data_IF_084591974888
#
_entry.id   IF_084591974888
#
_cell.length_a   1.000
_cell.length_b   1.000
_cell.length_c   1.000
_cell.angle_alpha   90.00
_cell.angle_beta   90.00
_cell.angle_gamma   90.00
#
_symmetry.space_group_name_H-M   'P 1'
#
loop_
_entity.id
_entity.type
_entity.pdbx_description
1 polymer ?
#
# COMPACT_ATOMS: atom_id res chain seq x y z
N UNK A 1 13.04 -6.94 -13.13
CA UNK A 1 13.44 -5.61 -12.31
C UNK A 1 12.23 -6.24 -11.04
N UNK A 2 11.22 -6.44 -11.19
CA UNK A 2 9.79 -6.70 -10.21
C UNK A 2 10.36 -7.04 -9.07
N UNK A 3 11.53 -7.25 -8.35
CA UNK A 3 11.88 -7.62 -7.28
C UNK A 3 12.83 -6.45 -6.85
N UNK A 4 13.38 -5.09 -7.13
CA UNK A 4 13.61 -4.14 -6.82
C UNK A 4 12.34 -2.88 -6.13
N UNK A 5 11.53 -3.14 -7.19
CA UNK A 5 10.42 -2.47 -6.70
C UNK A 5 9.43 -2.81 -5.48
N UNK A 6 9.50 -4.49 -5.28
CA UNK A 6 9.01 -5.07 -4.65
C UNK A 6 9.49 -4.99 -3.17
N UNK A 7 10.97 -5.20 -3.16
CA UNK A 7 11.72 -5.08 -2.14
C UNK A 7 11.47 -3.49 -1.41
N UNK A 8 11.75 -2.34 -2.43
CA UNK A 8 11.20 -1.01 -2.25
C UNK A 8 9.24 -0.54 -1.56
N UNK A 9 8.71 -1.82 -1.69
CA UNK A 9 7.49 -1.33 -1.40
C UNK A 9 7.38 -1.90 -0.56
N UNK A 10 8.04 -2.55 0.54
CA UNK A 10 8.29 -3.68 1.82
C UNK A 10 9.44 -3.17 2.80
N UNK A 11 9.95 -2.15 2.01
CA UNK A 11 10.83 -1.03 2.95
C UNK A 11 9.96 0.02 3.77
N UNK A 12 8.95 0.26 2.71
CA UNK A 12 8.10 1.73 3.06
C UNK A 12 6.36 1.11 2.96
N UNK A 13 5.94 0.54 3.89
CA UNK A 13 4.71 -0.23 4.25
C UNK A 13 3.93 1.35 3.69
N UNK A 14 3.50 2.57 3.69
CA UNK A 14 3.40 3.78 3.65
C UNK A 14 2.39 3.29 2.31
N UNK A 15 3.80 3.18 1.36
CA UNK A 15 3.20 3.01 -0.46
C UNK A 15 2.05 1.50 -0.58
N UNK A 16 2.21 0.69 0.09
CA UNK A 16 1.49 0.12 0.03
C UNK A 16 -0.17 0.00 0.59
N UNK A 17 0.01 1.17 1.92
CA UNK A 17 -1.54 1.64 1.77
C UNK A 17 -2.18 2.34 0.90
N UNK A 18 -0.90 3.14 0.70
CA UNK A 18 -1.68 4.43 -0.90
C UNK A 18 -2.13 3.37 -2.21
N UNK A 19 -1.32 2.40 -2.18
CA UNK A 19 -1.80 1.41 -4.15
C UNK A 19 -2.96 0.73 -3.28
N UNK A 20 -3.04 -0.03 -1.91
CA UNK A 20 -3.99 -0.38 -1.71
C UNK A 20 -5.68 0.26 -1.44
N UNK A 21 -5.41 1.64 -1.31
CA UNK A 21 -6.56 2.63 -1.33
C UNK A 21 -6.83 2.98 -2.50
N UNK A 22 -6.26 3.11 -3.29
CA UNK A 22 -6.91 3.23 -4.77
C UNK A 22 -7.08 2.10 -5.44
N UNK A 23 -6.56 1.09 -5.41
CA UNK A 23 -6.97 -0.49 -5.43
C UNK A 23 -8.66 -0.70 -5.50
N UNK A 24 -8.94 -0.36 -3.88
CA UNK A 24 -10.23 -0.88 -3.37
C UNK A 24 -11.23 0.42 -4.13
N UNK A 25 -10.66 1.42 -3.81
CA UNK A 25 -11.53 2.83 -4.83
C UNK A 25 -12.50 2.20 -6.02
N UNK A 26 -10.98 1.98 -7.16
CA UNK A 26 -11.23 1.25 -8.70
C UNK A 26 -12.22 -0.25 -8.45
N UNK A 27 -12.15 -0.57 -7.40
CA UNK A 27 -12.86 -1.64 -7.70
C UNK A 27 -14.31 -1.12 -7.05
N UNK A 28 -14.77 -0.40 -5.89
CA UNK A 28 -15.72 0.52 -5.58
C UNK A 28 -16.82 1.11 -6.92
N UNK A 29 -15.78 1.89 -7.56
CA UNK A 29 -16.45 2.67 -8.41
C UNK A 29 -16.30 2.00 -9.72
N UNK A 30 -16.19 0.91 -9.92
CA UNK A 30 -16.45 -0.83 -11.29
C UNK A 30 -17.97 -1.10 -10.99
N UNK A 31 -18.07 -1.38 -9.55
CA UNK A 31 -18.97 -2.01 -8.67
C UNK A 31 -20.43 -0.94 -9.05
N UNK A 32 -20.53 -0.07 -8.65
CA UNK A 32 -21.35 1.56 -8.65
C UNK A 32 -21.43 1.70 -10.02
N UNK A 33 -20.84 1.33 -10.91
CA UNK A 33 -20.60 2.08 -12.34
C UNK A 33 -19.62 0.64 -13.19
N UNK A 34 -20.33 -0.22 -13.72
CA UNK A 34 -19.62 -1.01 -14.61
C UNK A 34 -18.82 -0.47 -15.74
N UNK A 35 -19.37 0.96 -16.54
CA UNK A 35 -19.04 1.05 -17.55
C UNK A 35 -17.69 2.34 -17.39
N UNK A 36 -17.48 1.75 -15.55
CA UNK A 36 -16.55 2.98 -15.16
C UNK A 36 -14.91 2.61 -15.77
N UNK A 37 -14.51 3.78 -16.33
CA UNK A 37 -12.92 3.18 -16.59
C UNK A 37 -11.98 2.80 -15.35
N UNK A 38 -12.49 3.32 -14.22
CA UNK A 38 -11.92 3.21 -13.08
C UNK A 38 -10.91 4.28 -12.73
N UNK A 39 -10.95 5.24 -13.03
CA UNK A 39 -9.67 6.43 -13.00
C UNK A 39 -10.21 7.12 -11.72
N UNK A 40 -9.93 7.45 -10.80
CA UNK A 40 -10.34 8.02 -9.36
C UNK A 40 -9.24 9.46 -9.27
N UNK A 41 -10.21 10.11 -8.82
CA UNK A 41 -9.69 11.47 -8.59
C UNK A 41 -8.66 11.78 -7.63
N UNK A 42 -7.37 12.09 -7.72
CA UNK A 42 -6.60 12.21 -6.60
C UNK A 42 -7.15 12.54 -4.95
N UNK A 43 -6.09 11.06 -4.19
CA UNK A 43 -7.10 11.77 -2.81
C UNK A 43 -6.04 12.34 -1.91
N UNK A 44 -6.32 13.45 -1.30
CA UNK A 44 -5.66 14.08 -0.13
C UNK A 44 -5.80 13.32 1.01
N UNK A 45 -6.37 12.08 1.20
CA UNK A 45 -6.04 11.90 2.53
C UNK A 45 -5.98 10.04 2.28
N UNK A 46 -5.29 9.31 3.13
CA UNK A 46 -5.37 8.16 3.02
C UNK A 46 -5.14 7.59 4.39
N UNK A 47 -6.12 6.63 4.86
CA UNK A 47 -5.68 5.79 6.44
C UNK A 47 -4.41 5.38 6.46
N UNK A 48 -3.88 6.19 7.71
CA UNK A 48 -2.64 5.49 8.28
C UNK A 48 -1.50 6.06 7.15
N UNK A 49 -1.35 6.81 6.73
CA UNK A 49 -0.76 7.98 5.94
C UNK A 49 -0.75 8.75 6.55
N UNK A 50 0.72 9.97 6.29
CA UNK A 50 1.13 11.01 7.10
C UNK A 50 0.62 11.82 5.05
N UNK A 51 -0.10 13.13 5.76
CA UNK A 51 -0.42 13.74 4.06
C UNK A 51 0.28 14.14 3.66
N UNK A 52 1.36 14.82 4.23
CA UNK A 52 2.55 15.55 3.35
C UNK A 52 3.38 14.56 3.03
N UNK A 53 3.56 13.25 2.83
CA UNK A 53 4.28 11.98 2.26
C UNK A 53 3.38 11.67 0.92
N UNK A 54 2.00 11.81 1.39
CA UNK A 54 1.41 11.65 -0.12
C UNK A 54 2.09 11.95 -1.54
N UNK A 55 2.10 13.42 -1.62
CA UNK A 55 2.96 13.29 -3.39
C UNK A 55 3.97 12.78 -3.68
N UNK A 56 5.24 12.50 -2.30
CA UNK A 56 5.94 11.74 -2.73
C UNK A 56 5.51 10.21 -3.07
N UNK A 57 4.76 9.26 -2.18
CA UNK A 57 3.97 8.36 -2.40
C UNK A 57 3.71 8.07 -3.81
N UNK A 58 2.70 8.93 -4.44
CA UNK A 58 2.41 8.88 -5.50
C UNK A 58 3.33 8.95 -6.72
N UNK A 59 4.02 10.11 -6.79
CA UNK A 59 5.29 9.98 -7.41
C UNK A 59 6.09 8.40 -7.81
N UNK A 60 6.40 8.13 -6.70
CA UNK A 60 6.94 6.72 -6.36
C UNK A 60 6.48 5.68 -7.08
N UNK A 61 5.01 5.73 -6.76
CA UNK A 61 4.12 4.38 -6.92
C UNK A 61 3.91 4.78 -8.80
N UNK A 62 3.86 5.92 -9.13
CA UNK A 62 4.00 5.95 -10.79
C UNK A 62 5.35 5.72 -11.38
N UNK A 63 6.61 5.79 -10.90
CA UNK A 63 7.73 5.62 -11.56
C UNK A 63 8.08 4.14 -11.30
N UNK A 64 7.50 3.63 -10.54
CA UNK A 64 6.91 2.08 -10.64
C UNK A 64 5.96 1.42 -11.47
N UNK A 65 5.30 1.97 -12.10
CA UNK A 65 4.03 1.70 -12.59
C UNK A 65 3.41 0.98 -12.02
N UNK A 66 3.11 1.36 -10.89
CA UNK A 66 1.92 0.35 -9.64
C UNK A 66 0.78 1.68 -10.04
N UNK A 67 0.76 2.78 -10.43
CA UNK A 67 -0.29 3.81 -10.37
C UNK A 67 0.20 4.57 -11.87
N UNK A 68 -1.01 4.81 -12.61
CA UNK A 68 -0.43 5.55 -13.93
C UNK A 68 -1.91 7.03 -13.46
N UNK A 69 -1.60 8.28 -13.98
CA UNK A 69 -2.17 9.32 -14.02
C UNK A 69 -2.84 10.05 -15.40
N UNK A 70 -3.88 10.85 -15.03
CA UNK A 70 -4.27 11.80 -16.25
C UNK A 70 -4.88 13.11 -15.60
N UNK A 71 -4.69 14.18 -16.28
CA UNK A 71 -5.45 15.23 -16.14
C UNK A 71 -6.29 15.39 -17.00
N UNK A 72 -7.67 15.66 -16.55
CA UNK A 72 -8.71 16.24 -17.19
C UNK A 72 -8.84 17.34 -17.14
N UNK A 73 -8.35 18.42 -18.06
CA UNK A 73 -8.95 20.19 -18.43
C UNK A 73 -7.93 20.50 -17.64
N UNK A 74 -8.34 21.90 -17.58
CA UNK A 74 -7.93 22.75 -16.56
C UNK A 74 -8.54 22.99 -15.01
N UNK A 75 -9.60 22.35 -15.19
CA UNK A 75 -10.20 22.81 -14.04
C UNK A 75 -10.84 21.10 -12.61
N UNK A 76 -10.41 19.67 -13.40
CA UNK A 76 -10.82 18.73 -12.95
C UNK A 76 -9.79 17.75 -12.54
N UNK A 77 -9.23 18.57 -12.32
CA UNK A 77 -7.76 17.87 -11.13
C UNK A 77 -6.98 16.53 -11.80
N UNK A 78 -6.54 15.78 -10.94
CA UNK A 78 -5.67 15.06 -11.07
C UNK A 78 -6.37 13.31 -10.98
N UNK A 79 -6.44 12.63 -12.13
CA UNK A 79 -6.58 11.22 -11.96
C UNK A 79 -5.68 10.61 -11.62
N UNK A 80 -6.26 9.18 -10.60
CA UNK A 80 -5.26 7.89 -10.75
C UNK A 80 -5.95 6.74 -11.21
N UNK A 81 -5.02 5.44 -11.47
CA UNK A 81 -6.10 4.16 -11.96
C UNK A 81 -4.61 3.39 -11.38
N UNK A 82 -4.74 2.28 -10.32
CA UNK A 82 -4.17 0.69 -10.21
C UNK A 82 -3.53 0.44 -11.28
N UNK A 83 -2.78 0.25 -12.21
CA UNK A 83 -2.50 -0.42 -13.79
C UNK A 83 -2.32 -1.99 -13.13
N UNK A 84 -2.40 -2.48 -14.28
CA UNK A 84 -2.23 -4.54 -13.89
C UNK A 84 -1.35 -5.10 -13.32
N UNK A 85 -0.01 -3.99 -13.45
CA UNK A 85 1.44 -4.75 -12.43
C UNK A 85 1.09 -3.88 -10.97
N UNK A 86 0.27 -2.99 -10.89
CA UNK A 86 -0.23 -2.71 -9.44
C UNK A 86 -0.85 -3.47 -8.86
N UNK A 87 -2.09 -4.29 -9.51
CA UNK A 87 -3.07 -4.71 -9.04
C UNK A 87 -2.24 -6.54 -9.10
N UNK A 88 -1.88 -6.69 -9.92
CA UNK A 88 -0.84 -7.86 -9.64
C UNK A 88 0.23 -8.18 -8.24
N UNK A 89 0.91 -7.10 -8.46
CA UNK A 89 1.54 -6.96 -7.19
C UNK A 89 1.22 -6.83 -5.73
N UNK A 90 0.06 -6.01 -5.35
CA UNK A 90 -0.87 -5.65 -3.98
C UNK A 90 -0.82 -7.03 -2.88
N UNK A 91 -1.27 -8.05 -3.80
CA UNK A 91 -2.09 -9.13 -2.94
C UNK A 91 -0.43 -9.64 -2.53
N UNK A 92 0.57 -9.41 -3.25
CA UNK A 92 2.09 -10.71 -3.00
C UNK A 92 2.61 -9.90 -1.75
N UNK A 93 2.69 -8.15 -2.07
CA UNK A 93 2.93 -7.41 -0.90
C UNK A 93 2.24 -8.03 0.21
N UNK A 94 1.01 -7.46 0.44
CA UNK A 94 0.09 -7.87 1.71
C UNK A 94 0.52 -9.26 2.30
N UNK A 95 0.73 -10.41 1.36
CA UNK A 95 0.96 -11.54 2.06
C UNK A 95 2.62 -11.51 2.89
N UNK A 96 3.49 -10.93 2.27
CA UNK A 96 4.78 -10.65 2.72
C UNK A 96 5.18 -10.16 4.12
N UNK A 97 3.98 -8.84 4.30
CA UNK A 97 4.08 -7.81 5.28
C UNK A 97 2.93 -8.56 6.17
N UNK A 98 1.91 -9.12 6.24
CA UNK A 98 1.45 -9.64 6.93
C UNK A 98 2.52 -10.98 7.86
N UNK A 99 3.57 -11.70 7.42
CA UNK A 99 3.99 -12.55 7.40
C UNK A 99 5.66 -11.94 8.05
N UNK A 100 5.83 -10.72 7.92
CA UNK A 100 6.80 -9.93 8.62
C UNK A 100 6.48 -9.96 9.74
N UNK A 101 4.93 -8.82 9.79
CA UNK A 101 4.75 -8.31 11.02
C UNK A 101 4.05 -10.09 12.19
N UNK A 102 3.90 -10.72 11.14
CA UNK A 102 3.75 -11.86 12.27
C UNK A 102 5.30 -12.44 12.66
N UNK A 103 6.22 -12.43 12.25
CA UNK A 103 7.32 -13.01 12.85
C UNK A 103 7.81 -11.96 13.59
N UNK A 104 8.10 -10.88 13.63
CA UNK A 104 8.25 -10.03 14.59
C UNK A 104 7.19 -9.66 16.21
N UNK A 105 6.67 -10.25 15.68
CA UNK A 105 5.45 -10.52 16.77
C UNK A 105 5.86 -11.80 17.57
N UNK A 106 6.38 -13.25 16.92
CA UNK A 106 6.50 -13.93 17.54
C UNK A 106 8.36 -14.07 18.66
N UNK A 107 8.69 -13.64 18.05
CA UNK A 107 10.22 -13.01 18.32
C UNK A 107 10.16 -12.07 19.83
N UNK A 108 9.07 -11.17 19.76
CA UNK A 108 8.67 -10.60 21.30
C UNK A 108 8.26 -11.09 22.11
N UNK A 109 7.65 -12.42 22.05
CA UNK A 109 6.88 -13.26 22.59
C UNK A 109 7.97 -14.63 23.47
N UNK A 110 8.85 -14.68 23.53
CA UNK A 110 10.13 -15.21 24.20
C UNK A 110 9.49 -14.94 25.92
N UNK A 111 9.84 -15.92 26.87
CA UNK A 111 9.42 -15.43 27.86
C UNK A 111 10.54 -15.35 28.78
N UNK A 112 11.24 -14.00 29.69
CA UNK A 112 12.09 -14.39 30.89
C UNK A 112 11.46 -14.86 31.74
N UNK A 113 11.84 -16.18 31.48
CA UNK A 113 12.07 -17.42 32.61
C UNK A 113 12.99 -17.10 33.13
N UNK A 114 12.78 -15.87 34.40
CA UNK A 114 13.74 -15.36 35.60
C UNK A 114 12.99 -16.83 36.76
N UNK A 115 14.01 -17.76 36.53
CA UNK A 115 14.50 -18.50 37.88
C UNK A 115 14.56 -17.63 38.90
N UNK A 116 13.03 -17.86 39.62
CA UNK A 116 12.90 -17.55 40.85
C UNK A 116 12.56 -18.77 41.58
N UNK A 117 14.12 -18.99 42.41
CA UNK A 117 14.25 -19.09 44.08
C UNK A 117 13.86 -21.25 43.83
N UNK A 118 14.60 -21.64 43.52
CA UNK A 118 15.69 -22.85 44.20
C UNK A 118 16.42 -21.85 45.68
N UNK A 119 15.69 -21.80 46.92
CA UNK A 119 16.57 -21.62 47.57
C UNK A 119 15.76 -21.56 49.47
N UNK A 120 15.98 -22.13 50.07
CA UNK A 120 15.93 -22.32 51.50
C UNK A 120 14.35 -23.87 51.58
#
# INVERSE_FOLDING_TARGET
MIDFEQEQMLENPEWCLVLRHYSQMQVQVKEQDPESDGWIIRQNEVDGVVVEHLPRIHGKLIAFDLLKFQIAGRDSGVFYKVTTAGNKMLPRLEKKLRKLLSAQNAEQVEPLEQDYAKSA
#
